data_IF_250643637123
#
_entry.id   IF_250643637123
#
_cell.length_a   1.000
_cell.length_b   1.000
_cell.length_c   1.000
_cell.angle_alpha   90.00
_cell.angle_beta   90.00
_cell.angle_gamma   90.00
#
_symmetry.space_group_name_H-M   'P 1'
#
loop_
_entity.id
_entity.type
_entity.pdbx_description
1 polymer ?
#
# COMPACT_ATOMS: atom_id res chain seq x y z
N UNK A 1 8.30 -28.88 23.12
CA UNK A 1 7.59 -27.95 22.96
C UNK A 1 6.83 -28.01 21.51
N UNK A 2 6.20 -28.45 21.13
CA UNK A 2 5.78 -28.42 19.74
C UNK A 2 5.42 -26.73 19.38
N UNK A 3 5.97 -26.16 18.42
CA UNK A 3 6.10 -24.83 18.02
C UNK A 3 4.64 -24.19 18.02
N UNK A 4 3.67 -23.37 18.41
CA UNK A 4 2.82 -23.02 18.08
C UNK A 4 2.70 -22.49 16.48
N UNK A 5 1.71 -22.43 15.76
CA UNK A 5 1.36 -22.31 14.58
C UNK A 5 1.16 -20.36 14.23
N UNK A 6 1.44 -20.11 13.24
CA UNK A 6 1.18 -18.59 13.21
C UNK A 6 0.14 -18.26 13.70
N UNK A 7 -1.38 -18.95 13.17
CA UNK A 7 -2.64 -18.73 13.56
C UNK A 7 -2.72 -18.59 15.52
N UNK A 8 -2.41 -19.80 15.96
CA UNK A 8 -2.26 -19.93 17.12
C UNK A 8 -1.37 -18.84 17.89
N UNK A 9 -0.58 -18.32 17.73
CA UNK A 9 0.11 -17.29 18.00
C UNK A 9 -0.81 -15.69 17.99
N UNK A 10 -1.21 -15.89 16.88
CA UNK A 10 -2.31 -14.45 16.98
C UNK A 10 -3.15 -14.39 17.87
N UNK A 11 -4.24 -16.06 17.71
CA UNK A 11 -5.53 -16.05 18.84
C UNK A 11 -4.78 -16.16 20.25
N UNK A 12 -3.68 -16.34 20.84
CA UNK A 12 -3.15 -16.34 22.12
C UNK A 12 -2.82 -14.72 22.72
N UNK A 13 -2.31 -13.67 21.34
CA UNK A 13 -2.17 -12.76 21.35
C UNK A 13 -3.16 -11.43 21.54
N UNK A 14 -4.60 -12.19 21.03
CA UNK A 14 -5.92 -11.43 21.05
C UNK A 14 -6.24 -11.99 22.34
N UNK A 15 -6.60 -13.27 22.81
CA UNK A 15 -6.82 -13.93 24.16
C UNK A 15 -5.81 -12.70 25.65
N UNK A 16 -5.08 -12.90 24.94
CA UNK A 16 -4.52 -11.80 26.07
C UNK A 16 -4.26 -10.03 25.79
N UNK A 17 -5.48 -9.95 25.07
CA UNK A 17 -5.72 -8.80 24.99
C UNK A 17 -3.97 -7.48 24.58
N UNK A 18 -2.86 -8.38 24.04
CA UNK A 18 -1.89 -7.73 23.51
C UNK A 18 -2.35 -6.58 21.91
N UNK A 19 -3.40 -7.01 21.47
CA UNK A 19 -3.75 -6.62 20.07
C UNK A 19 -5.22 -6.91 19.85
N UNK A 20 -6.27 -6.19 19.33
CA UNK A 20 -7.84 -6.34 19.21
C UNK A 20 -8.29 -7.02 17.98
N UNK A 21 -7.18 -6.95 17.01
CA UNK A 21 -7.69 -8.01 15.55
C UNK A 21 -6.65 -7.67 14.54
N UNK A 22 -6.65 -8.24 13.64
CA UNK A 22 -5.67 -7.99 12.35
C UNK A 22 -6.12 -8.69 11.33
N UNK A 23 -5.82 -8.49 10.03
CA UNK A 23 -6.31 -8.96 8.95
C UNK A 23 -4.39 -9.03 8.32
N UNK A 24 -4.11 -10.37 7.93
CA UNK A 24 -3.60 -10.76 7.03
C UNK A 24 -2.99 -11.63 5.91
N UNK A 25 -2.77 -10.69 4.93
CA UNK A 25 -2.45 -10.71 3.62
C UNK A 25 -1.54 -11.28 3.02
N UNK A 26 -1.09 -12.06 2.12
CA UNK A 26 0.01 -12.25 1.85
C UNK A 26 -0.34 -12.80 0.35
N UNK A 27 0.80 -12.62 -1.06
CA UNK A 27 0.73 -13.20 -2.49
C UNK A 27 2.09 -13.52 -2.65
N UNK A 28 2.46 -14.14 -4.01
CA UNK A 28 3.52 -14.18 -4.80
C UNK A 28 3.10 -13.57 -6.53
N UNK A 29 4.16 -13.40 -6.98
CA UNK A 29 4.77 -13.14 -8.26
C UNK A 29 3.40 -14.18 -9.10
N UNK A 30 3.60 -15.34 -9.03
CA UNK A 30 3.16 -16.14 -9.48
C UNK A 30 1.43 -16.41 -9.29
N UNK A 31 0.85 -16.05 -7.90
CA UNK A 31 -0.48 -16.12 -8.13
C UNK A 31 -0.56 -17.71 -7.08
N UNK A 32 0.27 -18.40 -6.76
CA UNK A 32 0.49 -20.00 -5.84
C UNK A 32 0.14 -19.61 -4.63
N UNK A 33 0.90 -18.45 -4.11
CA UNK A 33 0.83 -18.43 -2.87
C UNK A 33 -0.13 -17.49 -2.44
N UNK A 34 -1.68 -17.42 -2.03
CA UNK A 34 -2.74 -16.89 -1.44
C UNK A 34 -2.81 -17.09 -0.23
N UNK A 35 -2.45 -16.01 1.39
CA UNK A 35 -2.60 -16.22 2.03
C UNK A 35 -4.01 -14.79 2.69
N UNK A 36 -5.01 -15.21 3.15
CA UNK A 36 -5.85 -14.23 3.55
C UNK A 36 -6.47 -15.15 4.92
N UNK A 37 -6.12 -14.33 5.87
CA UNK A 37 -6.90 -14.42 7.47
C UNK A 37 -6.84 -13.37 8.40
N UNK A 38 -8.31 -12.74 8.82
CA UNK A 38 -8.92 -11.82 10.12
C UNK A 38 -9.10 -12.76 11.02
N UNK A 39 -8.42 -12.34 12.24
CA UNK A 39 -7.96 -13.04 13.82
C UNK A 39 -8.70 -11.45 14.37
N UNK A 40 -9.47 -11.81 15.89
CA UNK A 40 -10.20 -10.75 16.56
C UNK A 40 -11.56 -9.83 16.14
N UNK A 41 -11.39 -8.94 17.10
CA UNK A 41 -12.79 -8.06 16.57
C UNK A 41 -12.12 -6.81 16.12
N UNK A 42 -13.44 -6.14 15.35
CA UNK A 42 -13.08 -4.84 14.99
C UNK A 42 -13.34 -3.61 15.97
N UNK A 43 -12.82 -3.75 17.41
CA UNK A 43 -12.37 -2.61 18.36
C UNK A 43 -12.36 -3.50 19.81
N UNK A 44 -12.35 -2.62 20.75
CA UNK A 44 -12.01 -3.46 22.09
C UNK A 44 -13.37 -3.23 22.94
N UNK A 45 -14.39 -2.94 22.39
CA UNK A 45 -16.01 -2.62 23.15
C UNK A 45 -16.13 -4.31 23.35
N UNK A 46 -16.58 -4.71 24.57
CA UNK A 46 -17.29 -6.29 24.32
C UNK A 46 -18.40 -6.34 22.88
N UNK A 47 -18.88 -5.58 22.59
CA UNK A 47 -19.54 -5.66 21.56
C UNK A 47 -19.35 -5.69 19.94
N UNK A 48 -18.12 -5.39 20.00
CA UNK A 48 -17.44 -5.33 18.72
C UNK A 48 -17.39 -6.63 18.13
N UNK A 49 -17.54 -6.12 16.73
CA UNK A 49 -17.88 -7.54 15.74
C UNK A 49 -16.88 -8.01 15.56
N UNK A 50 -16.80 -9.54 14.83
CA UNK A 50 -15.41 -9.90 14.17
C UNK A 50 -15.10 -9.28 13.55
N UNK A 51 -13.58 -8.94 12.94
CA UNK A 51 -13.12 -8.34 12.10
C UNK A 51 -13.16 -9.51 10.86
N UNK A 52 -13.59 -9.30 9.43
CA UNK A 52 -13.26 -10.20 8.18
C UNK A 52 -12.85 -9.58 7.60
N UNK A 53 -12.32 -10.15 6.24
CA UNK A 53 -11.34 -9.65 4.85
C UNK A 53 -12.62 -8.05 4.57
N UNK A 54 -13.51 -8.05 4.47
CA UNK A 54 -14.10 -6.85 4.25
C UNK A 54 -14.18 -5.46 5.16
N UNK A 55 -13.57 -6.28 6.38
CA UNK A 55 -13.56 -4.61 7.08
C UNK A 55 -12.88 -3.63 6.76
N UNK A 56 -13.27 -2.86 6.85
CA UNK A 56 -12.21 -1.01 6.32
C UNK A 56 -11.66 -0.88 7.49
N UNK A 57 -10.23 0.29 7.03
CA UNK A 57 -9.65 0.65 7.99
C UNK A 57 -9.68 2.01 7.91
N UNK A 58 -8.94 3.02 8.37
CA UNK A 58 -8.43 4.29 7.66
C UNK A 58 -6.68 3.71 7.63
N UNK A 59 -6.25 3.89 6.21
CA UNK A 59 -5.32 3.29 5.67
C UNK A 59 -4.25 4.47 6.02
N UNK A 60 -4.42 5.67 6.34
CA UNK A 60 -3.36 6.96 6.62
C UNK A 60 -2.25 6.86 5.03
N UNK A 61 -1.37 6.82 5.66
CA UNK A 61 -0.20 6.83 4.84
C UNK A 61 0.32 6.17 3.98
N UNK A 62 -0.07 4.38 3.97
CA UNK A 62 -0.86 3.73 2.87
C UNK A 62 -0.98 4.63 1.67
N UNK A 63 -1.88 5.49 1.62
CA UNK A 63 -2.44 6.71 0.98
C UNK A 63 -1.05 7.14 0.00
N UNK A 64 -0.28 7.31 0.45
CA UNK A 64 0.94 7.39 -0.03
C UNK A 64 1.54 6.97 -1.82
N UNK A 65 1.20 5.71 -1.56
CA UNK A 65 1.35 4.81 -2.72
C UNK A 65 0.82 4.98 -3.64
N UNK A 66 -0.59 5.00 -3.61
CA UNK A 66 -1.82 4.96 -4.93
C UNK A 66 -1.29 6.42 -5.10
N UNK A 67 -1.36 7.95 -4.70
CA UNK A 67 -0.70 8.87 -5.02
C UNK A 67 0.47 9.23 -5.89
N UNK A 68 1.42 8.23 -5.22
CA UNK A 68 2.55 8.14 -6.47
C UNK A 68 2.10 7.46 -7.76
N UNK A 69 1.66 6.39 -7.57
CA UNK A 69 1.02 5.62 -8.63
C UNK A 69 0.30 6.51 -9.69
N UNK A 70 -0.55 7.43 -9.03
CA UNK A 70 -1.32 8.21 -10.05
C UNK A 70 -0.52 9.45 -10.90
N UNK A 71 0.20 10.07 -9.89
CA UNK A 71 1.34 11.14 -10.40
C UNK A 71 2.24 9.91 -11.30
N UNK A 72 2.90 9.36 -11.14
CA UNK A 72 3.54 8.93 -12.10
C UNK A 72 2.71 8.00 -13.44
N UNK A 73 1.58 8.06 -13.50
CA UNK A 73 0.57 7.85 -14.53
C UNK A 73 0.40 8.65 -15.69
N UNK A 74 0.17 10.22 -14.54
CA UNK A 74 1.10 11.41 -15.32
C UNK A 74 1.61 11.88 -15.97
N UNK A 75 2.91 11.37 -14.96
CA UNK A 75 4.62 11.54 -16.03
C UNK A 75 4.34 10.24 -17.21
N UNK A 76 3.97 9.09 -17.56
CA UNK A 76 3.72 8.19 -18.32
C UNK A 76 2.83 8.77 -19.84
N UNK A 77 1.69 9.51 -19.37
CA UNK A 77 1.21 10.40 -20.07
C UNK A 77 0.90 11.79 -20.73
N UNK A 78 2.89 12.17 -20.01
CA UNK A 78 3.60 13.55 -20.62
C UNK A 78 2.88 14.60 -19.81
N UNK A 79 2.01 14.77 -19.11
CA UNK A 79 1.00 15.66 -18.50
C UNK A 79 2.05 16.78 -17.39
N UNK A 80 3.23 15.89 -16.57
CA UNK A 80 4.18 16.78 -16.39
C UNK A 80 5.40 15.86 -16.37
N UNK A 81 6.76 16.49 -16.16
CA UNK A 81 7.90 15.26 -15.77
C UNK A 81 8.34 15.05 -14.27
N UNK A 82 9.23 14.01 -14.18
CA UNK A 82 9.37 14.08 -12.27
C UNK A 82 10.65 14.94 -11.59
N UNK A 83 11.25 15.71 -12.82
CA UNK A 83 12.16 16.29 -12.46
C UNK A 83 12.19 18.04 -13.21
N UNK A 84 11.03 18.33 -13.43
CA UNK A 84 10.73 19.72 -14.61
C UNK A 84 9.83 20.41 -13.16
N UNK A 85 10.38 21.76 -12.44
CA UNK A 85 10.70 22.68 -11.49
C UNK A 85 9.17 23.39 -12.62
N UNK A 86 9.62 23.34 -13.79
CA UNK A 86 8.67 24.28 -14.46
C UNK A 86 6.81 24.01 -14.85
N UNK A 87 6.97 22.37 -14.70
CA UNK A 87 5.44 22.01 -14.55
C UNK A 87 5.11 21.90 -12.97
N UNK A 88 6.43 22.33 -11.91
CA UNK A 88 5.20 22.91 -10.77
C UNK A 88 5.10 24.18 -10.99
N UNK A 89 5.82 25.20 -11.56
CA UNK A 89 5.33 26.58 -11.61
C UNK A 89 3.81 26.53 -12.41
N UNK A 90 3.85 25.90 -13.29
CA UNK A 90 2.74 26.13 -14.40
C UNK A 90 1.01 25.53 -13.35
N UNK A 91 1.89 24.26 -12.51
CA UNK A 91 0.48 23.58 -12.07
C UNK A 91 -0.27 24.08 -10.19
N UNK A 92 1.26 24.16 -9.83
CA UNK A 92 1.12 24.77 -8.22
C UNK A 92 1.67 26.13 -8.05
N UNK A 93 1.80 26.73 -8.56
CA UNK A 93 2.25 28.40 -8.70
C UNK A 93 2.68 28.79 -7.05
N UNK A 94 2.02 28.15 -6.00
CA UNK A 94 1.83 28.03 -5.02
C UNK A 94 3.36 27.73 -4.35
N UNK A 95 3.40 27.06 -4.20
CA UNK A 95 4.77 26.30 -4.04
C UNK A 95 6.25 26.52 -4.98
N UNK A 96 5.96 27.06 -6.29
CA UNK A 96 7.07 27.70 -7.19
C UNK A 96 8.49 28.18 -7.03
N UNK A 97 8.10 29.63 -5.74
CA UNK A 97 8.88 30.16 -5.26
C UNK A 97 8.57 30.20 -3.59
N UNK A 98 8.67 29.07 -3.10
CA UNK A 98 8.72 29.43 -1.38
C UNK A 98 9.62 30.10 -0.51
N UNK A 99 9.68 30.12 0.75
CA UNK A 99 10.36 30.22 1.96
C UNK A 99 10.56 29.31 2.51
N UNK A 100 11.89 29.64 3.40
CA UNK A 100 12.20 28.45 4.44
C UNK A 100 12.19 29.22 5.81
N UNK A 101 11.25 28.73 6.53
CA UNK A 101 11.61 29.07 7.91
C UNK A 101 13.01 28.70 8.70
N UNK A 102 13.44 29.81 9.16
CA UNK A 102 14.97 29.81 9.62
C UNK A 102 14.70 30.13 11.33
N UNK A 103 13.67 31.04 11.52
CA UNK A 103 13.40 30.87 13.59
C UNK A 103 12.51 32.05 13.69
N UNK A 104 12.55 32.63 14.84
CA UNK A 104 11.03 33.59 15.25
C UNK A 104 12.84 35.19 15.84
N UNK A 105 11.72 36.46 15.17
CA UNK A 105 13.09 37.60 16.00
C UNK A 105 11.91 37.27 17.28
N UNK A 106 12.39 38.75 18.43
CA UNK A 106 12.57 38.59 19.63
C UNK A 106 10.94 39.02 20.07
N UNK A 107 10.35 39.45 19.16
CA UNK A 107 8.78 40.20 18.66
C UNK A 107 7.81 38.32 19.09
N UNK A 108 8.53 37.33 18.49
CA UNK A 108 8.01 35.92 17.85
C UNK A 108 7.54 36.06 16.50
N UNK A 109 8.04 37.09 15.61
CA UNK A 109 7.28 37.06 14.10
C UNK A 109 8.60 36.24 13.43
N UNK A 110 7.85 35.26 12.07
CA UNK A 110 8.88 34.04 11.73
C UNK A 110 9.91 35.05 10.56
N UNK A 111 11.05 34.25 11.28
CA UNK A 111 11.99 34.87 10.27
C UNK A 111 11.85 33.89 8.87
N UNK A 112 12.47 34.30 7.54
CA UNK A 112 12.22 33.16 6.37
C UNK A 112 13.00 34.15 5.27
N UNK A 113 13.55 33.05 4.49
CA UNK A 113 14.90 33.60 3.30
C UNK A 113 13.90 32.82 2.59
N UNK A 114 13.99 33.16 1.06
CA UNK A 114 13.56 33.09 0.02
C UNK A 114 14.58 31.02 -0.55
N UNK A 115 13.90 30.05 -0.60
CA UNK A 115 14.67 28.96 -1.14
C UNK A 115 15.39 29.25 -2.57
N UNK A 116 16.49 28.80 -2.63
CA UNK A 116 17.12 29.16 -4.03
C UNK A 116 17.07 27.92 -5.20
N UNK A 117 16.67 26.85 -4.43
CA UNK A 117 16.15 25.36 -5.17
C UNK A 117 14.91 25.48 -5.25
N UNK A 118 14.67 24.75 -6.52
CA UNK A 118 13.09 25.19 -6.96
C UNK A 118 12.80 23.08 -6.35
N UNK A 119 11.02 23.21 -6.22
CA UNK A 119 10.52 21.67 -5.69
C UNK A 119 10.51 21.67 -7.66
N UNK A 120 10.18 20.08 -7.09
CA UNK A 120 10.16 18.94 -8.39
C UNK A 120 9.33 17.83 -7.50
N UNK A 121 8.64 17.22 -8.75
CA UNK A 121 7.71 16.06 -8.14
C UNK A 121 8.22 14.96 -7.85
N UNK A 122 9.53 14.69 -8.23
CA UNK A 122 10.68 13.78 -7.71
C UNK A 122 10.92 14.07 -6.38
N UNK A 123 11.09 15.93 -5.97
CA UNK A 123 11.17 15.57 -5.18
C UNK A 123 10.13 15.98 -3.71
N UNK A 124 9.44 16.01 -4.21
CA UNK A 124 7.60 15.62 -3.15
C UNK A 124 7.61 14.41 -2.98
N UNK A 125 7.58 13.02 -4.29
CA UNK A 125 7.28 11.96 -3.98
C UNK A 125 8.65 11.01 -2.97
N UNK A 126 9.58 11.88 -2.64
CA UNK A 126 10.88 11.36 -1.90
C UNK A 126 10.85 12.09 -0.61
N UNK A 127 9.73 12.59 -0.06
CA UNK A 127 10.45 13.91 0.99
C UNK A 127 11.35 14.47 1.18
N UNK A 128 11.63 15.10 -0.10
CA UNK A 128 13.10 15.88 0.09
C UNK A 128 13.02 16.95 -0.58
N UNK A 129 11.31 17.17 -0.78
CA UNK A 129 10.71 19.08 -1.26
C UNK A 129 11.56 20.01 -0.26
N UNK A 130 11.77 20.20 1.19
CA UNK A 130 11.97 21.18 1.87
C UNK A 130 10.55 21.00 3.16
N UNK A 131 9.10 19.99 2.49
CA UNK A 131 8.29 20.49 3.42
C UNK A 131 8.30 19.18 4.70
N UNK A 132 7.52 19.69 5.35
CA UNK A 132 7.25 18.42 6.47
C UNK A 132 6.40 18.54 7.51
N UNK A 133 5.62 17.64 8.04
CA UNK A 133 4.26 17.54 9.24
C UNK A 133 4.98 18.73 10.20
N UNK A 134 4.42 19.76 10.72
CA UNK A 134 4.46 20.64 11.51
C UNK A 134 4.60 19.81 12.82
N UNK A 135 4.33 18.62 13.39
CA UNK A 135 4.34 17.57 14.44
C UNK A 135 5.74 17.23 14.73
N UNK A 136 5.91 17.07 13.41
CA UNK A 136 7.88 16.72 13.05
C UNK A 136 8.79 17.58 13.19
N UNK A 137 8.49 19.33 12.89
CA UNK A 137 9.94 20.47 12.93
C UNK A 137 9.19 21.33 13.76
N UNK A 138 9.61 21.62 15.07
CA UNK A 138 9.55 22.19 16.14
C UNK A 138 9.33 23.97 15.43
N UNK A 139 9.95 24.13 14.58
CA UNK A 139 9.83 25.79 14.07
C UNK A 139 8.52 25.49 13.23
N UNK A 140 7.95 24.35 12.57
CA UNK A 140 6.81 24.98 12.04
C UNK A 140 5.36 24.93 13.02
N UNK A 141 5.48 24.01 13.89
CA UNK A 141 4.62 23.91 15.13
C UNK A 141 4.76 25.12 15.68
N UNK A 142 5.42 26.14 16.01
CA UNK A 142 5.34 27.21 16.65
C UNK A 142 4.73 28.56 15.37
N UNK A 143 5.54 27.96 14.43
CA UNK A 143 4.66 28.81 13.02
C UNK A 143 3.33 28.94 13.52
N UNK A 144 2.87 27.51 12.84
CA UNK A 144 1.59 27.17 13.35
C UNK A 144 0.69 28.54 14.36
N UNK A 145 1.51 28.72 15.35
CA UNK A 145 0.83 29.76 16.06
C UNK A 145 0.43 31.12 16.07
N UNK A 146 1.58 31.40 14.92
CA UNK A 146 1.56 32.98 14.68
C UNK A 146 0.17 32.98 14.14
N UNK A 147 0.46 35.04 13.46
CA UNK A 147 -0.77 34.98 12.34
C UNK A 147 -0.80 34.79 11.57
N UNK A 148 0.64 34.23 10.77
CA UNK A 148 0.92 33.79 9.44
C UNK A 148 0.54 32.37 9.28
N UNK A 149 0.95 31.68 10.03
CA UNK A 149 0.27 30.27 10.54
C UNK A 149 -1.24 30.05 10.90
N UNK A 150 -1.56 31.00 11.00
CA UNK A 150 -3.46 30.77 11.69
C UNK A 150 -4.14 31.30 10.28
N UNK A 151 -3.26 31.97 9.27
CA UNK A 151 -3.69 32.53 8.04
C UNK A 151 -4.68 31.38 7.10
N UNK A 152 -5.89 31.85 7.32
CA UNK A 152 -7.07 30.91 5.93
C UNK A 152 -7.35 31.29 4.73
N UNK A 153 -7.45 31.24 3.85
CA UNK A 153 -7.77 31.36 2.31
C UNK A 153 -8.63 30.37 2.11
N UNK A 154 -9.30 31.10 1.10
CA UNK A 154 -11.11 30.92 0.19
C UNK A 154 -10.81 28.63 -0.14
N UNK A 155 -9.72 28.87 -0.50
CA UNK A 155 -9.37 27.13 -0.72
C UNK A 155 -9.29 26.65 0.35
N UNK A 156 -9.60 25.31 0.68
CA UNK A 156 -9.59 24.78 1.94
C UNK A 156 -8.09 24.29 2.08
N UNK A 157 -7.68 23.28 1.16
CA UNK A 157 -6.91 23.15 0.72
C UNK A 157 -5.24 23.84 1.26
N UNK A 158 -5.57 25.17 0.96
CA UNK A 158 -4.58 26.01 1.03
C UNK A 158 -4.71 26.47 2.31
N UNK A 159 -5.57 26.69 3.09
CA UNK A 159 -4.89 26.87 4.67
C UNK A 159 -4.42 25.98 5.08
N UNK A 160 -4.53 24.61 4.64
CA UNK A 160 -4.08 23.62 5.22
C UNK A 160 -2.87 23.56 4.66
N UNK A 161 -2.49 23.37 3.49
CA UNK A 161 -1.09 22.57 2.93
C UNK A 161 0.30 23.99 2.47
N UNK A 162 -0.49 25.32 2.44
CA UNK A 162 0.62 26.16 1.98
C UNK A 162 1.40 26.67 3.18
N UNK A 163 2.72 26.21 3.63
CA UNK A 163 3.20 26.43 4.70
C UNK A 163 4.75 26.65 4.32
N UNK A 164 6.00 27.52 5.23
CA UNK A 164 7.24 27.57 4.47
C UNK A 164 7.79 26.30 4.41
N UNK A 165 8.49 26.05 3.86
CA UNK A 165 9.45 24.71 4.00
C UNK A 165 10.53 24.41 5.58
N UNK A 166 11.33 23.77 5.56
CA UNK A 166 12.33 23.48 6.78
C UNK A 166 13.90 23.80 6.48
N UNK A 167 13.87 23.35 5.38
CA UNK A 167 15.44 23.02 4.40
C UNK A 167 15.13 23.39 2.76
N UNK A 168 16.26 23.64 2.19
CA UNK A 168 16.31 23.76 0.91
C UNK A 168 15.97 22.27 0.27
N UNK A 169 15.32 22.73 -0.87
CA UNK A 169 14.79 21.62 -1.70
C UNK A 169 15.98 20.64 -2.22
N UNK A 170 16.00 19.49 -1.92
CA UNK A 170 16.82 18.43 -2.20
C UNK A 170 18.12 18.28 -1.23
N UNK A 171 18.28 19.06 -0.22
CA UNK A 171 20.11 18.90 0.07
C UNK A 171 19.18 18.91 1.68
N UNK A 172 18.78 18.08 2.32
CA UNK A 172 17.90 17.12 3.14
C UNK A 172 16.52 15.97 3.11
N UNK A 173 16.08 15.38 3.75
CA UNK A 173 15.14 14.51 3.85
C UNK A 173 14.16 14.82 5.26
N UNK A 174 13.08 14.78 4.99
CA UNK A 174 12.29 14.85 6.60
C UNK A 174 10.66 14.71 6.00
N UNK A 175 10.09 13.92 6.59
CA UNK A 175 8.48 13.22 6.81
C UNK A 175 7.75 14.36 6.60
N UNK A 176 6.77 14.04 5.24
CA UNK A 176 6.20 15.47 5.12
C UNK A 176 4.62 15.21 4.22
N UNK A 177 4.01 16.31 4.25
CA UNK A 177 2.60 16.49 3.47
C UNK A 177 2.77 16.44 2.06
N UNK A 178 3.89 16.13 1.53
CA UNK A 178 4.30 16.54 0.60
C UNK A 178 3.73 15.56 -0.70
N UNK A 179 2.84 14.50 -0.74
CA UNK A 179 2.38 13.74 -1.04
C UNK A 179 0.87 14.26 -1.35
N UNK A 180 0.61 15.16 -0.66
CA UNK A 180 -0.97 16.25 -0.47
C UNK A 180 -1.44 16.94 -2.05
N UNK A 181 0.52 17.72 -2.02
CA UNK A 181 0.85 18.62 -3.36
C UNK A 181 0.64 17.69 -4.30
N UNK A 182 1.84 16.03 -4.33
CA UNK A 182 1.61 15.25 -5.90
C UNK A 182 0.24 15.03 -6.18
N UNK A 183 -1.01 14.51 -5.01
CA UNK A 183 -2.13 15.37 -5.50
C UNK A 183 -2.99 15.86 -6.05
N UNK A 184 -2.97 17.15 -5.29
CA UNK A 184 -2.92 18.28 -5.98
C UNK A 184 -2.58 18.54 -7.55
N UNK A 185 -1.11 18.35 -7.61
CA UNK A 185 -0.84 17.76 -9.13
C UNK A 185 -1.19 17.14 -10.28
N UNK A 186 -1.89 15.96 -9.68
CA UNK A 186 -2.44 15.09 -10.37
C UNK A 186 -4.08 15.81 -11.00
N UNK A 187 -4.52 16.17 -9.86
CA UNK A 187 -6.22 16.87 -10.21
C UNK A 187 -6.06 18.14 -10.81
N UNK A 188 -4.70 18.84 -11.21
CA UNK A 188 -5.08 20.07 -11.54
C UNK A 188 -4.42 20.04 -13.53
N UNK A 189 -3.57 18.94 -13.29
CA UNK A 189 -2.75 18.34 -14.88
C UNK A 189 -3.90 17.82 -15.69
N UNK A 190 -5.29 17.36 -14.84
CA UNK A 190 -6.25 16.61 -15.35
C UNK A 190 -7.92 17.60 -15.55
N UNK A 191 -7.09 18.86 -15.16
CA UNK A 191 -7.89 20.13 -15.76
C UNK A 191 -9.57 20.23 -14.25
N UNK A 192 -9.01 19.34 -13.15
CA UNK A 192 -9.74 19.54 -11.92
C UNK A 192 -10.31 18.76 -11.31
N UNK A 193 -10.35 17.39 -12.46
CA UNK A 193 -10.83 16.34 -11.91
C UNK A 193 -10.53 15.75 -10.34
N UNK A 194 -10.88 15.45 -9.36
CA UNK A 194 -11.04 15.21 -8.32
C UNK A 194 -10.02 13.83 -7.93
N UNK A 195 -8.78 13.68 -7.18
CA UNK A 195 -8.32 12.69 -6.73
C UNK A 195 -8.81 11.35 -6.69
N UNK A 196 -10.44 11.55 -5.77
CA UNK A 196 -11.01 10.19 -5.96
C UNK A 196 -11.11 9.57 -7.18
N UNK A 197 -11.96 10.88 -7.80
CA UNK A 197 -12.44 10.33 -8.97
C UNK A 197 -11.25 9.78 -10.68
N UNK A 198 -10.17 10.11 -10.50
CA UNK A 198 -8.76 9.64 -10.99
C UNK A 198 -8.20 8.55 -9.95
N UNK A 199 -8.11 8.42 -9.07
CA UNK A 199 -8.06 7.14 -8.54
C UNK A 199 -8.83 6.10 -9.26
N UNK A 200 -10.53 6.26 -8.84
CA UNK A 200 -11.47 5.32 -9.63
C UNK A 200 -11.10 4.94 -10.89
N UNK A 201 -10.71 5.65 -11.63
CA UNK A 201 -11.02 5.33 -13.09
C UNK A 201 -9.74 4.77 -13.59
N UNK A 202 -8.26 5.15 -12.77
CA UNK A 202 -7.26 4.86 -13.26
C UNK A 202 -6.43 3.60 -12.58
N UNK A 203 -6.95 3.43 -11.03
CA UNK A 203 -6.21 2.69 -10.43
C UNK A 203 -7.48 1.61 -9.88
N UNK A 204 -8.45 2.05 -9.54
CA UNK A 204 -9.62 1.27 -8.85
C UNK A 204 -10.03 -0.37 -9.99
N UNK A 205 -10.83 0.96 -11.00
CA UNK A 205 -11.36 0.63 -11.83
C UNK A 205 -10.58 -0.51 -12.44
N UNK A 206 -9.68 -0.26 -13.44
CA UNK A 206 -8.95 -1.57 -13.27
C UNK A 206 -8.29 -2.80 -12.48
N UNK A 207 -8.43 -2.88 -11.46
CA UNK A 207 -8.10 -3.70 -10.80
C UNK A 207 -9.37 -4.06 -9.61
N UNK A 208 -10.69 -4.07 -10.06
CA UNK A 208 -11.95 -4.44 -9.71
C UNK A 208 -11.91 -3.88 -7.89
N UNK A 209 -11.53 -2.66 -8.06
CA UNK A 209 -11.77 -2.25 -6.33
C UNK A 209 -12.49 -1.17 -6.15
N UNK A 210 -13.56 -2.05 -5.06
CA UNK A 210 -14.56 -1.35 -4.48
C UNK A 210 -15.00 -0.23 -3.38
N UNK A 211 -13.63 -1.07 -2.77
CA UNK A 211 -14.11 -0.69 -1.25
C UNK A 211 -12.88 -0.05 -0.34
N UNK A 212 -12.31 1.20 -1.77
CA UNK A 212 -11.68 2.56 -1.23
C UNK A 212 -12.12 4.04 -1.21
N UNK A 213 -11.96 4.68 -0.46
CA UNK A 213 -12.63 5.67 -0.95
C UNK A 213 -11.53 6.96 0.19
N UNK A 214 -11.60 8.50 -0.40
CA UNK A 214 -10.98 9.50 0.45
C UNK A 214 -12.34 10.01 1.45
N UNK A 215 -13.25 9.78 1.25
CA UNK A 215 -14.60 10.25 1.55
C UNK A 215 -15.94 9.51 1.91
N UNK A 216 -15.73 9.15 3.40
CA UNK A 216 -15.63 8.11 4.09
C UNK A 216 -17.65 8.25 4.21
N UNK A 217 -18.34 9.04 3.95
CA UNK A 217 -19.15 9.99 4.34
C UNK A 217 -20.50 9.83 2.94
N UNK A 218 -19.61 9.26 2.21
CA UNK A 218 -20.04 8.96 0.43
C UNK A 218 -20.48 7.41 0.15
N UNK A 219 -19.82 6.80 1.19
CA UNK A 219 -19.67 5.51 0.82
C UNK A 219 -20.56 4.35 1.79
N UNK A 220 -21.54 4.06 1.92
CA UNK A 220 -21.91 3.53 2.79
C UNK A 220 -21.36 2.38 3.72
N UNK A 221 -21.14 1.28 2.39
CA UNK A 221 -20.02 -0.07 2.38
C UNK A 221 -19.26 0.09 3.08
N UNK A 222 -18.38 1.57 2.96
CA UNK A 222 -17.40 1.02 3.58
C UNK A 222 -16.91 1.73 5.12
N UNK A 223 -18.12 2.80 5.00
CA UNK A 223 -18.67 3.05 6.60
C UNK A 223 -18.88 2.09 7.59
N UNK A 224 -20.04 1.01 7.18
CA UNK A 224 -20.53 0.45 7.65
C UNK A 224 -19.24 -1.10 8.63
N UNK A 225 -18.96 -1.27 7.80
CA UNK A 225 -17.49 -2.23 8.31
C UNK A 225 -16.19 -1.52 8.99
N UNK A 226 -16.45 -0.62 9.35
CA UNK A 226 -15.22 0.45 10.04
C UNK A 226 -14.62 -0.59 11.51
N UNK A 227 -13.80 -0.68 11.24
CA UNK A 227 -12.87 -0.80 12.24
C UNK A 227 -12.33 0.41 13.22
N UNK A 228 -12.82 0.07 14.74
CA UNK A 228 -12.66 1.14 15.58
C UNK A 228 -11.01 1.38 15.70
N UNK A 229 -10.49 2.85 16.04
CA UNK A 229 -9.44 2.76 16.03
C UNK A 229 -8.82 2.51 18.22
N UNK A 230 -7.92 1.37 18.04
CA UNK A 230 -7.47 1.59 19.49
C UNK A 230 -6.48 1.67 19.96
N UNK A 231 -6.43 2.38 21.52
CA UNK A 231 -4.85 3.48 21.59
C UNK A 231 -4.64 2.33 22.84
N UNK A 232 -3.49 1.98 22.79
CA UNK A 232 -2.30 1.55 23.88
C UNK A 232 -2.29 2.89 24.73
N UNK A 233 -2.16 2.52 26.06
CA UNK A 233 -2.07 3.20 27.23
C UNK A 233 -0.92 2.97 27.46
N UNK A 234 0.18 3.88 27.61
CA UNK A 234 1.79 3.33 27.63
C UNK A 234 2.29 2.83 28.87
N UNK A 235 1.28 3.64 30.35
CA UNK A 235 1.55 3.16 31.75
C UNK A 235 1.21 1.47 32.12
N UNK A 236 -0.31 1.33 31.28
CA UNK A 236 -0.81 -0.11 31.73
C UNK A 236 -0.63 -0.60 30.53
N UNK A 237 0.27 -0.34 29.57
CA UNK A 237 -0.10 -1.34 28.23
C UNK A 237 -1.35 -1.34 27.77
N UNK A 238 -2.78 -1.30 28.25
CA UNK A 238 -3.86 -2.22 27.91
C UNK A 238 -4.27 -1.07 26.47
N UNK A 239 -4.88 -1.87 26.28
CA UNK A 239 -5.77 -1.56 24.38
C UNK A 239 -7.27 -0.56 25.19
N UNK A 240 -7.21 0.51 24.60
CA UNK A 240 -8.64 1.39 25.29
C UNK A 240 -9.11 2.10 23.70
N UNK A 241 -10.36 2.22 23.42
CA UNK A 241 -11.18 2.74 22.48
C UNK A 241 -10.63 4.14 22.42
N UNK A 242 -10.26 4.37 21.03
CA UNK A 242 -9.91 5.65 20.50
C UNK A 242 -10.74 6.57 20.37
N UNK A 243 -10.30 8.01 21.04
CA UNK A 243 -10.81 8.75 20.39
C UNK A 243 -11.24 9.46 19.16
N UNK A 244 -12.29 9.89 18.89
CA UNK A 244 -13.01 10.55 17.21
C UNK A 244 -11.56 11.34 16.61
N UNK A 245 -10.69 12.33 17.37
CA UNK A 245 -9.73 12.87 17.34
C UNK A 245 -8.65 12.41 16.40
N UNK A 246 -8.66 11.15 16.82
CA UNK A 246 -7.96 10.08 16.45
C UNK A 246 -7.81 9.51 14.55
N UNK A 247 -8.97 10.37 14.07
CA UNK A 247 -9.51 9.95 12.73
C UNK A 247 -9.32 11.04 12.33
N UNK A 248 -8.63 11.60 10.50
CA UNK A 248 -8.61 12.07 9.65
C UNK A 248 -10.22 13.41 9.63
N UNK A 249 -10.10 14.41 9.66
CA UNK A 249 -11.53 15.34 9.71
C UNK A 249 -12.15 14.70 8.93
N UNK A 250 -13.26 14.90 8.86
CA UNK A 250 -14.04 15.39 7.00
C UNK A 250 -13.07 16.35 6.31
N UNK A 251 -12.81 16.46 5.09
CA UNK A 251 -12.42 17.80 4.40
C UNK A 251 -12.79 17.99 2.74
N UNK A 252 -12.93 18.26 2.07
CA UNK A 252 -13.84 18.62 0.44
C UNK A 252 -12.98 18.11 -0.20
N UNK A 253 -11.47 17.87 0.13
CA UNK A 253 -10.59 17.12 -0.41
C UNK A 253 -9.78 15.89 -0.95
N UNK A 254 -9.30 15.31 -1.46
CA UNK A 254 -8.38 13.80 -1.75
C UNK A 254 -7.39 13.81 -0.80
N UNK A 255 -7.04 13.53 0.50
CA UNK A 255 -6.00 13.95 0.92
C UNK A 255 -4.61 12.97 0.77
N UNK A 256 -4.02 13.18 -0.65
CA UNK A 256 -3.05 12.39 -1.05
C UNK A 256 -2.03 11.66 -0.07
N UNK A 257 -1.77 12.38 1.05
CA UNK A 257 -0.81 11.72 2.37
C UNK A 257 -1.51 10.69 2.89
N UNK A 258 -2.96 11.07 3.47
CA UNK A 258 -3.18 10.19 4.50
C UNK A 258 -4.67 9.91 4.78
N UNK A 259 -5.11 9.88 3.30
CA UNK A 259 -6.91 10.39 3.27
C UNK A 259 -7.76 9.18 3.52
N UNK A 260 -7.21 7.89 2.67
CA UNK A 260 -7.64 7.10 2.09
C UNK A 260 -8.60 5.83 3.57
N UNK A 261 -9.69 5.56 3.34
CA UNK A 261 -10.44 4.45 3.89
C UNK A 261 -10.67 3.53 2.76
N UNK A 262 -10.64 2.15 3.36
CA UNK A 262 -11.08 0.85 2.85
C UNK A 262 -10.26 -0.38 3.45
N UNK A 263 -10.72 -1.85 2.50
CA UNK A 263 -10.15 -3.43 3.80
C UNK A 263 -8.80 -2.93 2.67
N UNK A 264 -8.38 -3.67 3.73
CA UNK A 264 -6.98 -4.74 3.70
C UNK A 264 -6.77 -5.28 2.00
N UNK A 265 -7.93 -5.90 2.27
CA UNK A 265 -8.32 -7.20 1.03
C UNK A 265 -8.30 -6.69 -0.40
N UNK A 266 -8.71 -5.65 -0.68
CA UNK A 266 -8.70 -4.41 -1.72
C UNK A 266 -7.13 -3.77 -2.01
N UNK A 267 -6.72 -3.01 -0.63
CA UNK A 267 -5.86 -2.38 -1.29
C UNK A 267 -4.41 -3.66 -1.62
N UNK A 268 -4.25 -4.94 -0.88
CA UNK A 268 -3.26 -5.93 -1.45
C UNK A 268 -3.27 -6.15 -3.13
N UNK A 269 -4.44 -5.84 -4.01
CA UNK A 269 -4.29 -5.76 -5.07
C UNK A 269 -3.53 -4.68 -5.99
N UNK A 270 -3.31 -3.69 -5.15
CA UNK A 270 -2.64 -2.69 -6.31
C UNK A 270 -0.96 -3.11 -5.77
N UNK A 271 -0.81 -3.45 -4.47
CA UNK A 271 0.57 -3.90 -4.46
C UNK A 271 0.96 -5.12 -5.58
N UNK A 272 -0.18 -6.19 -5.30
CA UNK A 272 -0.19 -7.17 -6.29
C UNK A 272 0.50 -6.85 -8.01
N UNK A 273 -0.88 -6.30 -8.44
CA UNK A 273 -0.21 -5.36 -9.95
C UNK A 273 1.11 -4.88 -9.77
N UNK A 274 1.69 -4.06 -9.00
CA UNK A 274 3.05 -3.72 -8.75
C UNK A 274 3.90 -4.84 -8.72
N UNK A 275 3.81 -5.70 -8.06
CA UNK A 275 4.99 -6.71 -7.87
C UNK A 275 4.63 -7.73 -9.15
N UNK A 276 3.89 -8.20 -9.89
CA UNK A 276 3.46 -8.99 -11.06
C UNK A 276 4.16 -7.97 -12.12
N UNK A 277 3.86 -6.49 -11.88
CA UNK A 277 4.86 -5.62 -13.52
C UNK A 277 3.70 -6.09 -14.21
N UNK A 278 2.40 -6.23 -14.03
CA UNK A 278 1.58 -6.65 -15.36
C UNK A 278 0.93 -5.58 -16.26
N UNK A 279 1.57 -4.58 -16.12
CA UNK A 279 1.23 -3.31 -16.70
C UNK A 279 -0.29 -2.89 -16.87
N UNK A 280 -1.11 -3.01 -15.50
CA UNK A 280 -2.26 -2.43 -15.10
C UNK A 280 -2.16 -1.15 -14.72
N UNK A 281 -1.26 -1.00 -14.12
CA UNK A 281 -1.71 0.49 -13.37
C UNK A 281 -0.46 1.49 -14.10
N UNK A 282 0.95 0.86 -14.10
CA UNK A 282 2.00 1.98 -14.62
C UNK A 282 2.79 0.47 -15.51
N UNK A 283 4.00 1.27 -16.69
CA UNK A 283 4.71 0.86 -17.39
C UNK A 283 5.66 -0.18 -16.80
N UNK A 284 6.13 -1.17 -17.08
CA UNK A 284 7.30 -1.65 -16.39
C UNK A 284 8.71 -0.79 -16.14
N UNK A 285 9.11 -0.24 -16.97
CA UNK A 285 9.97 0.71 -16.62
C UNK A 285 9.45 2.21 -15.31
N UNK A 286 8.30 2.22 -15.29
CA UNK A 286 7.68 3.16 -14.45
C UNK A 286 8.05 2.32 -12.48
N UNK A 287 7.37 0.94 -13.05
CA UNK A 287 7.89 -0.22 -12.04
C UNK A 287 9.31 0.23 -11.78
N UNK A 288 10.45 -0.22 -13.02
CA UNK A 288 11.31 -0.28 -12.59
C UNK A 288 12.30 1.33 -11.78
N UNK A 289 11.69 2.46 -12.33
CA UNK A 289 11.92 3.49 -11.15
C UNK A 289 11.50 3.89 -10.09
N UNK A 290 10.43 3.05 -9.94
CA UNK A 290 9.95 3.32 -7.98
C UNK A 290 11.32 2.06 -7.51
N UNK A 291 11.40 1.22 -7.97
CA UNK A 291 12.50 -0.04 -7.08
C UNK A 291 14.33 0.45 -7.34
N UNK A 292 14.31 2.39 -7.16
CA UNK A 292 15.57 2.75 -7.47
C UNK A 292 15.45 3.41 -6.46
N UNK A 293 17.03 3.77 -5.30
CA UNK A 293 17.66 4.34 -4.84
C UNK A 293 17.22 5.99 -5.52
N UNK A 294 16.71 6.67 -4.56
CA UNK A 294 16.26 8.24 -5.22
C UNK A 294 17.01 9.28 -4.53
N UNK A 295 17.36 9.29 -3.52
CA UNK A 295 18.46 10.35 -2.10
C UNK A 295 19.31 10.15 -2.82
N UNK A 296 19.95 11.76 -2.58
CA UNK A 296 21.19 12.60 -2.86
C UNK A 296 21.89 12.20 -1.65
N UNK A 297 23.50 12.09 -1.68
CA UNK A 297 24.01 11.67 -0.55
C UNK A 297 23.48 12.67 0.69
N UNK A 298 22.90 13.97 0.21
CA UNK A 298 22.88 15.10 1.50
C UNK A 298 21.44 14.56 2.04
N UNK A 299 20.57 14.19 1.13
CA UNK A 299 19.14 13.90 1.76
C UNK A 299 19.02 12.44 2.40
N UNK A 300 20.62 11.42 2.09
CA UNK A 300 20.51 10.30 2.82
C UNK A 300 21.23 10.47 4.40
N UNK A 301 22.09 11.87 4.20
CA UNK A 301 22.00 11.78 5.48
C UNK A 301 21.78 12.79 6.51
N UNK A 302 20.48 13.52 6.01
CA UNK A 302 19.18 13.84 6.64
C UNK A 302 18.50 12.72 6.92
N UNK A 303 18.06 12.00 6.40
CA UNK A 303 17.16 10.90 6.30
C UNK A 303 17.87 10.00 7.42
N UNK A 304 19.12 9.62 7.22
CA UNK A 304 19.78 8.94 8.92
C UNK A 304 19.97 9.83 10.00
N UNK A 305 19.77 10.91 9.87
CA UNK A 305 18.94 12.16 11.11
C UNK A 305 18.18 12.30 11.40
N UNK A 306 17.13 11.81 10.67
CA UNK A 306 16.06 11.99 11.33
C UNK A 306 15.47 11.03 12.45
N UNK A 307 14.92 11.89 13.78
CA UNK A 307 14.41 11.38 15.00
C UNK A 307 13.67 10.16 15.21
N UNK A 308 13.00 10.23 14.27
CA UNK A 308 11.79 9.07 13.92
C UNK A 308 12.34 7.79 13.36
N UNK A 309 12.93 8.28 12.18
CA UNK A 309 13.56 6.88 11.48
C UNK A 309 14.94 6.65 12.71
N UNK A 310 15.56 6.95 13.05
CA UNK A 310 16.98 6.64 13.35
C UNK A 310 17.04 6.11 14.91
N UNK A 311 16.11 6.25 15.66
CA UNK A 311 15.36 5.76 16.82
C UNK A 311 14.65 4.45 16.51
N UNK A 312 14.01 3.97 15.18
CA UNK A 312 13.79 2.95 14.27
C UNK A 312 14.35 2.21 13.57
N UNK A 313 15.48 2.40 13.69
CA UNK A 313 16.58 1.53 12.78
C UNK A 313 16.96 0.27 13.48
N UNK A 314 16.73 -0.87 12.98
CA UNK A 314 16.52 -2.18 13.92
C UNK A 314 18.19 -2.56 13.03
N UNK A 315 18.55 -1.58 11.89
CA UNK A 315 19.44 -2.79 11.42
C UNK A 315 19.25 -3.16 9.89
N UNK A 316 19.63 -2.61 8.73
CA UNK A 316 19.61 -2.75 7.59
C UNK A 316 20.54 -1.42 6.85
N UNK A 317 20.71 -1.63 5.80
CA UNK A 317 20.78 -0.13 4.79
C UNK A 317 19.53 0.20 4.14
N UNK A 318 19.08 1.50 4.05
CA UNK A 318 17.69 2.36 3.78
C UNK A 318 18.10 3.44 3.12
N UNK A 319 17.34 3.85 1.80
CA UNK A 319 17.15 4.47 1.23
C UNK A 319 15.64 5.43 0.89
N UNK A 320 14.98 5.86 0.07
CA UNK A 320 14.21 6.16 -0.70
C UNK A 320 13.74 5.69 -1.40
N UNK A 321 12.32 4.92 -2.79
CA UNK A 321 12.51 5.23 -4.04
C UNK A 321 11.11 5.67 -4.36
N UNK A 322 10.67 5.35 -5.30
CA UNK A 322 9.42 6.31 -5.61
C UNK A 322 7.57 5.74 -5.02
N UNK A 323 7.30 5.92 -3.57
CA UNK A 323 6.49 5.20 -3.19
C UNK A 323 6.93 4.86 -2.11
N UNK A 324 7.97 4.26 -1.31
CA UNK A 324 8.50 4.60 0.06
C UNK A 324 9.84 4.31 0.51
N UNK A 325 10.19 3.51 1.50
CA UNK A 325 11.41 2.99 2.03
C UNK A 325 11.61 2.17 0.90
N UNK A 326 13.13 2.26 0.92
CA UNK A 326 14.07 1.16 -0.30
C UNK A 326 15.24 0.73 0.49
N UNK A 327 15.02 -0.89 0.34
CA UNK A 327 16.27 -1.67 1.03
C UNK A 327 17.34 -1.51 -0.37
N UNK A 328 18.69 -1.22 0.44
CA UNK A 328 20.46 -1.54 0.02
C UNK A 328 20.72 -2.41 0.18
N UNK A 329 20.16 -3.73 1.24
CA UNK A 329 21.21 -4.54 1.33
C UNK A 329 19.91 -5.56 1.58
N UNK A 330 20.40 -7.66 1.70
CA UNK A 330 19.97 -8.37 1.77
C UNK A 330 19.52 -8.25 3.24
N UNK A 331 18.46 -8.90 3.88
CA UNK A 331 18.53 -8.33 5.68
C UNK A 331 18.68 -10.08 5.92
N UNK A 332 19.61 -10.23 6.98
CA UNK A 332 19.73 -11.72 6.93
C UNK A 332 18.75 -12.52 8.50
N UNK A 333 18.08 -11.76 9.20
CA UNK A 333 17.19 -12.57 9.49
C UNK A 333 15.70 -12.53 9.46
N UNK A 334 15.45 -11.79 8.22
CA UNK A 334 13.76 -11.71 7.63
C UNK A 334 13.96 -12.10 6.40
N UNK A 335 15.12 -12.91 5.26
CA UNK A 335 15.11 -13.32 4.04
C UNK A 335 14.70 -12.43 3.28
N UNK A 336 14.64 -10.55 3.17
CA UNK A 336 14.25 -9.86 2.17
C UNK A 336 15.55 -9.61 1.39
N UNK A 337 15.38 -9.51 -0.09
CA UNK A 337 16.46 -8.98 -0.95
C UNK A 337 16.22 -7.49 -0.58
N UNK A 338 17.75 -6.83 -1.50
CA UNK A 338 17.82 -5.88 -1.79
C UNK A 338 17.17 -5.53 -3.18
N UNK A 339 16.72 -4.37 -2.81
CA UNK A 339 15.42 -3.66 -3.58
C UNK A 339 14.23 -3.75 -3.33
N UNK A 340 13.87 -4.53 -2.13
CA UNK A 340 12.28 -4.40 -1.85
C UNK A 340 11.74 -2.96 -1.33
N UNK A 341 10.62 -2.42 -1.47
CA UNK A 341 10.13 -1.29 -1.57
C UNK A 341 8.86 -1.24 -0.31
N UNK A 342 9.04 -0.82 0.88
CA UNK A 342 8.03 -1.11 1.66
C UNK A 342 7.39 0.58 2.27
N UNK A 343 6.45 0.68 3.00
CA UNK A 343 5.58 1.99 3.89
C UNK A 343 4.77 1.23 4.96
N UNK A 344 3.93 1.91 5.54
CA UNK A 344 3.14 2.29 6.44
C UNK A 344 1.90 2.81 6.52
N UNK A 345 0.89 2.59 7.21
CA UNK A 345 -0.12 3.68 8.24
C UNK A 345 0.44 3.92 9.16
N UNK A 346 -0.14 4.88 9.97
CA UNK A 346 0.13 5.52 11.26
C UNK A 346 -0.49 4.70 12.01
N UNK A 347 -2.09 3.90 11.90
CA UNK A 347 -2.55 2.89 12.40
C UNK A 347 -1.75 1.48 12.94
N UNK A 348 -0.64 1.08 12.57
CA UNK A 348 -0.04 0.06 12.50
C UNK A 348 -0.49 -0.88 11.44
N UNK A 349 -0.83 -0.23 10.35
CA UNK A 349 -1.51 -0.93 9.21
C UNK A 349 0.44 -1.01 8.44
N UNK A 350 0.52 -2.34 7.95
CA UNK A 350 2.19 -2.40 7.55
C UNK A 350 2.26 -3.46 6.40
N UNK A 351 2.74 -2.38 4.95
CA UNK A 351 3.57 -3.48 4.36
C UNK A 351 5.00 -2.77 4.41
N UNK A 352 5.08 -2.66 5.99
CA UNK A 352 6.84 -2.68 6.42
C UNK A 352 6.50 -2.94 7.92
N UNK A 353 8.14 -3.16 8.01
CA UNK A 353 8.61 -3.13 9.46
C UNK A 353 9.79 -2.32 9.37
N UNK A 354 10.35 -1.66 10.15
CA UNK A 354 11.76 -1.19 10.57
C UNK A 354 12.89 -2.50 9.87
N UNK A 355 12.77 -3.81 9.87
CA UNK A 355 13.53 -4.81 9.25
C UNK A 355 12.90 -5.32 8.37
N UNK A 356 11.82 -4.85 7.48
CA UNK A 356 10.68 -5.82 6.99
C UNK A 356 9.99 -4.99 5.78
N UNK A 357 10.42 -5.60 4.74
CA UNK A 357 9.99 -5.38 3.21
C UNK A 357 8.52 -5.98 2.57
N UNK A 358 7.65 -5.60 1.67
CA UNK A 358 6.79 -6.62 1.62
C UNK A 358 5.74 -5.79 -0.22
N UNK A 359 6.83 -5.14 -0.72
CA UNK A 359 6.99 -5.49 -2.05
C UNK A 359 8.00 -5.63 -2.37
N UNK A 360 8.70 -6.75 -2.44
CA UNK A 360 9.86 -7.64 -3.10
C UNK A 360 9.87 -8.38 -4.22
N UNK A 361 10.28 -8.01 -4.98
CA UNK A 361 10.43 -8.46 -6.29
C UNK A 361 10.98 -9.36 -6.21
N UNK A 362 12.09 -9.70 -5.78
CA UNK A 362 13.46 -10.31 -5.94
C UNK A 362 12.64 -11.43 -5.69
N UNK A 363 12.28 -11.48 -4.15
CA UNK A 363 11.51 -12.78 -3.66
C UNK A 363 10.46 -12.86 -4.13
N UNK A 364 9.58 -12.15 -5.01
CA UNK A 364 8.72 -12.18 -5.77
C UNK A 364 7.54 -12.67 -4.57
N UNK A 365 7.03 -11.95 -3.58
CA UNK A 365 6.26 -11.35 -2.45
C UNK A 365 5.83 -10.09 -2.71
N UNK A 366 4.73 -10.11 -1.84
CA UNK A 366 3.91 -8.84 -1.48
C UNK A 366 2.91 -9.24 -0.39
N UNK A 367 2.88 -8.42 0.73
CA UNK A 367 1.65 -8.66 1.65
C UNK A 367 1.31 -7.54 2.43
N UNK A 368 0.23 -8.01 3.51
CA UNK A 368 0.06 -6.87 4.23
C UNK A 368 -0.89 -7.03 5.19
N UNK A 369 0.16 -6.22 6.57
CA UNK A 369 -0.95 -6.85 7.76
C UNK A 369 -1.65 -5.46 7.97
N UNK A 370 -3.04 -5.91 8.39
CA UNK A 370 -3.55 -4.32 8.69
C UNK A 370 -4.42 -4.37 10.30
N UNK A 371 -3.97 -3.57 11.22
CA UNK A 371 -4.55 -3.19 12.05
C UNK A 371 -5.26 -1.96 12.80
N UNK A 372 -5.56 -1.31 13.53
CA UNK A 372 -5.97 -0.08 13.94
C UNK A 372 -5.69 0.30 15.09
N UNK A 373 -4.22 0.34 15.14
CA UNK A 373 -3.70 0.36 16.78
C UNK A 373 -2.99 1.57 16.94
N UNK A 374 -2.99 2.49 18.09
CA UNK A 374 -2.04 3.20 18.27
C UNK A 374 -1.23 3.32 19.19
N UNK A 375 0.26 3.86 19.61
CA UNK A 375 0.25 4.88 18.50
C UNK A 375 1.10 4.00 17.60
N UNK A 376 1.67 5.11 16.47
CA UNK A 376 2.71 4.49 15.45
C UNK A 376 3.93 3.48 16.07
N UNK A 377 3.84 2.18 15.22
CA UNK A 377 5.08 1.31 15.83
C UNK A 377 4.62 0.96 17.30
N UNK A 378 3.90 0.41 17.70
CA UNK A 378 3.22 -0.13 18.58
C UNK A 378 3.55 -1.46 18.76
N UNK A 379 4.65 -1.85 20.26
CA UNK A 379 5.20 -3.19 20.16
C UNK A 379 4.78 -4.16 19.66
N UNK A 380 3.18 -4.68 20.22
CA UNK A 380 3.08 -5.71 20.21
C UNK A 380 2.42 -6.49 18.63
N UNK A 381 1.93 -4.73 17.79
CA UNK A 381 1.66 -4.95 16.42
C UNK A 381 2.62 -5.50 15.99
N UNK A 382 3.77 -4.81 15.79
CA UNK A 382 5.03 -4.95 14.94
C UNK A 382 5.87 -6.49 15.72
N UNK A 383 5.47 -7.12 16.67
CA UNK A 383 5.88 -8.45 17.42
C UNK A 383 5.00 -9.56 16.62
N UNK A 384 3.88 -9.15 16.31
CA UNK A 384 2.80 -10.00 15.25
C UNK A 384 3.81 -10.20 14.15
N UNK A 385 3.66 -8.62 13.21
CA UNK A 385 3.96 -8.26 11.99
C UNK A 385 5.36 -9.51 11.77
N UNK A 386 6.07 -9.36 12.81
CA UNK A 386 7.30 -10.09 11.90
C UNK A 386 7.13 -11.09 12.36
N UNK A 387 6.12 -11.77 13.32
CA UNK A 387 6.03 -13.01 12.91
C UNK A 387 5.38 -13.46 11.50
N UNK A 388 4.24 -12.86 11.10
CA UNK A 388 3.60 -13.04 10.24
C UNK A 388 5.22 -13.05 8.63
N UNK A 389 5.55 -12.37 8.61
CA UNK A 389 6.44 -12.01 8.28
C UNK A 389 7.46 -13.24 7.62
N UNK A 390 7.77 -13.62 8.62
CA UNK A 390 8.61 -14.82 8.76
C UNK A 390 8.42 -16.09 8.49
N UNK A 391 6.78 -15.91 8.81
CA UNK A 391 5.77 -17.67 8.59
C UNK A 391 5.79 -17.24 7.10
N UNK A 392 5.40 -16.23 5.99
CA UNK A 392 5.21 -16.29 4.65
C UNK A 392 6.45 -16.25 3.98
N UNK A 393 7.76 -15.79 4.09
CA UNK A 393 9.00 -15.96 3.94
C UNK A 393 9.61 -17.21 3.45
N UNK A 394 9.28 -18.00 4.77
CA UNK A 394 9.67 -19.68 5.19
C UNK A 394 8.17 -20.34 3.46
N UNK A 395 7.28 -19.65 3.90
CA UNK A 395 6.25 -20.59 3.14
C UNK A 395 7.16 -20.54 1.57
N UNK A 396 6.82 -19.22 1.51
CA UNK A 396 7.29 -19.29 -0.38
C UNK A 396 8.47 -19.56 -0.70
N UNK A 397 9.77 -19.77 0.40
CA UNK A 397 11.03 -20.88 -0.01
C UNK A 397 10.47 -21.78 0.12
N UNK A 398 9.96 -22.88 0.52
CA UNK A 398 9.21 -23.91 0.25
C UNK A 398 8.66 -24.16 -0.72
N UNK A 399 7.79 -23.34 -1.65
CA UNK A 399 7.69 -23.42 -2.90
C UNK A 399 8.51 -23.50 -3.92
N UNK A 400 9.27 -22.36 -3.20
CA UNK A 400 10.61 -22.59 -4.75
C UNK A 400 11.41 -23.41 -4.80
N UNK A 401 11.48 -23.84 -3.04
CA UNK A 401 12.70 -25.53 -3.63
C UNK A 401 11.54 -26.56 -3.97
N UNK A 402 10.26 -26.93 -3.91
CA UNK A 402 9.49 -27.92 -4.44
C UNK A 402 9.53 -27.76 -5.66
N UNK A 403 9.33 -26.54 -6.33
CA UNK A 403 9.47 -26.15 -7.86
C UNK A 403 10.86 -26.30 -8.45
N UNK A 404 11.60 -26.17 -7.84
CA UNK A 404 13.08 -26.36 -8.09
C UNK A 404 13.51 -27.47 -8.20
N UNK A 405 12.91 -28.48 -7.68
CA UNK A 405 12.96 -29.75 -7.74
C UNK A 405 12.77 -30.92 -8.79
N UNK A 406 11.63 -30.40 -9.34
CA UNK A 406 10.58 -30.63 -10.48
C UNK A 406 11.41 -30.57 -11.54
N UNK A 407 12.72 -29.70 -11.78
CA UNK A 407 13.40 -29.07 -12.90
C UNK A 407 14.82 -30.35 -13.09
N UNK A 408 14.07 -31.30 -12.96
CA UNK A 408 15.33 -32.62 -13.10
C UNK A 408 14.83 -34.15 -12.97
N UNK A 409 13.50 -34.84 -13.11
CA UNK A 409 12.77 -35.33 -13.12
C UNK A 409 12.52 -35.93 -14.31
N UNK A 410 12.93 -36.90 -14.74
CA UNK A 410 12.77 -37.81 -16.02
C UNK A 410 12.13 -38.94 -15.72
N UNK A 411 10.76 -38.32 -16.26
CA UNK A 411 9.01 -39.54 -16.16
C UNK A 411 9.56 -40.27 -17.44
N UNK A 412 10.63 -41.04 -17.26
CA UNK A 412 10.26 -42.65 -17.96
C UNK A 412 10.38 -43.66 -16.51
N UNK A 413 8.89 -43.80 -15.84
CA UNK A 413 9.02 -45.25 -15.70
C UNK A 413 8.22 -45.16 -13.84
N UNK A 414 6.97 -44.93 -13.71
CA UNK A 414 6.80 -45.02 -12.44
C UNK A 414 5.50 -45.42 -12.85
N UNK A 415 4.87 -47.00 -12.65
CA UNK A 415 3.44 -47.26 -12.39
C UNK A 415 2.55 -46.83 -11.99
N UNK A 416 1.67 -46.64 -12.47
CA UNK A 416 -0.06 -45.88 -11.20
C UNK A 416 -0.69 -47.49 -11.26
N UNK A 417 -0.51 -47.12 -9.88
CA UNK A 417 -0.74 -48.65 -8.66
C UNK A 417 -2.25 -47.86 -7.92
N UNK A 418 -3.03 -48.15 -7.83
CA UNK A 418 -4.12 -48.36 -7.19
C UNK A 418 -5.13 -46.95 -6.65
N UNK A 419 -5.80 -46.50 -6.95
CA UNK A 419 -6.97 -45.80 -6.59
C UNK A 419 -8.16 -46.25 -7.30
N UNK A 420 -9.10 -47.53 -7.36
CA UNK A 420 -10.19 -47.96 -7.92
C UNK A 420 -11.40 -47.76 -6.72
N UNK A 421 -12.45 -46.92 -7.07
CA UNK A 421 -13.67 -47.25 -6.65
C UNK A 421 -14.40 -46.03 -7.53
N UNK A 422 -15.13 -46.97 -8.60
CA UNK A 422 -16.85 -46.97 -9.13
C UNK A 422 -17.44 -46.27 -10.16
N UNK A 423 -17.68 -46.79 -11.09
CA UNK A 423 -18.52 -47.17 -11.88
C UNK A 423 -18.38 -46.23 -13.19
N UNK A 424 -18.69 -47.23 -14.62
CA UNK A 424 -18.93 -46.52 -15.43
C UNK A 424 -18.42 -46.51 -16.77
N UNK A 425 -17.93 -47.81 -17.80
CA UNK A 425 -17.37 -48.10 -18.79
C UNK A 425 -17.90 -47.49 -20.23
N UNK A 426 -17.18 -46.43 -20.38
CA UNK A 426 -16.74 -46.52 -22.13
C UNK A 426 -15.54 -46.37 -22.98
N UNK A 427 -14.65 -47.44 -23.43
CA UNK A 427 -13.30 -47.50 -23.81
C UNK A 427 -13.38 -46.74 -25.31
N UNK A 428 -12.71 -46.04 -25.95
CA UNK A 428 -12.53 -45.63 -27.18
C UNK A 428 -11.09 -45.23 -27.00
N UNK A 429 -10.18 -46.43 -27.50
CA UNK A 429 -8.94 -46.53 -27.84
C UNK A 429 -7.95 -45.10 -28.90
N UNK A 430 -6.92 -44.74 -29.22
CA UNK A 430 -6.49 -44.12 -30.30
C UNK A 430 -5.20 -43.56 -29.70
N UNK A 431 -4.08 -44.42 -29.96
CA UNK A 431 -3.16 -44.06 -30.08
C UNK A 431 -2.28 -42.80 -30.99
N UNK A 432 -1.91 -41.84 -30.69
CA UNK A 432 -0.97 -40.96 -31.21
C UNK A 432 0.58 -41.26 -31.74
N UNK A 433 0.56 -41.56 -33.43
CA UNK A 433 2.10 -41.29 -33.59
C UNK A 433 2.52 -39.81 -34.46
N UNK A 434 3.33 -39.45 -33.69
CA UNK A 434 3.97 -38.42 -34.89
C UNK A 434 4.06 -37.91 -35.83
N UNK A 435 2.99 -37.19 -36.75
CA UNK A 435 3.58 -36.53 -37.52
C UNK A 435 2.81 -34.96 -37.43
N UNK A 436 3.43 -33.96 -37.44
CA UNK A 436 2.33 -32.61 -37.15
C UNK A 436 1.84 -32.37 -38.93
N UNK A 437 0.79 -32.20 -38.89
CA UNK A 437 -0.26 -31.71 -39.67
C UNK A 437 -2.07 -31.82 -39.36
N UNK A 438 -2.49 -30.75 -38.76
CA UNK A 438 -3.83 -30.52 -38.50
C UNK A 438 -4.70 -29.89 -39.60
N UNK A 439 -4.91 -30.07 -40.92
CA UNK A 439 -6.44 -29.30 -41.27
C UNK A 439 -7.41 -29.46 -40.63
N UNK A 440 -8.06 -28.43 -41.40
CA UNK A 440 -9.43 -28.23 -40.85
C UNK A 440 -10.57 -29.00 -41.43
N UNK A 441 -11.42 -29.88 -41.65
CA UNK A 441 -12.37 -30.46 -41.95
C UNK A 441 -13.58 -30.41 -41.03
N UNK A 442 -14.61 -29.79 -41.74
CA UNK A 442 -16.10 -29.21 -40.72
C UNK A 442 -16.59 -30.90 -41.02
N UNK A 443 -17.48 -30.73 -40.46
CA UNK A 443 -18.88 -31.56 -40.49
C UNK A 443 -20.29 -31.12 -39.80
N UNK A 444 -20.86 -30.22 -40.91
CA UNK A 444 -22.04 -29.53 -40.60
C UNK A 444 -23.33 -30.99 -40.27
N UNK A 445 -23.00 -31.21 -38.70
CA UNK A 445 -24.38 -32.53 -38.89
C UNK A 445 -25.06 -32.58 -37.00
N UNK A 446 -24.07 -31.72 -36.62
CA UNK A 446 -24.58 -31.89 -34.85
C UNK A 446 -24.90 -30.54 -34.25
N UNK A 447 -25.09 -29.59 -34.99
CA UNK A 447 -25.78 -28.11 -34.33
C UNK A 447 -27.33 -28.37 -34.26
N UNK A 448 -28.29 -29.50 -35.30
CA UNK A 448 -29.31 -29.28 -34.62
C UNK A 448 -29.94 -30.08 -33.67
N UNK A 449 -29.18 -30.94 -33.00
CA UNK A 449 -30.04 -31.65 -32.07
C UNK A 449 -29.75 -31.07 -30.48
N UNK A 450 -29.21 -29.59 -30.56
CA UNK A 450 -29.06 -28.90 -29.52
C UNK A 450 -30.16 -28.16 -28.80
N UNK A 451 -30.62 -27.60 -30.17
CA UNK A 451 -31.90 -26.43 -30.31
C UNK A 451 -32.95 -27.28 -29.63
N UNK A 452 -33.23 -28.36 -29.76
CA UNK A 452 -34.36 -29.17 -29.41
C UNK A 452 -34.62 -29.93 -28.23
N UNK A 453 -33.50 -29.48 -27.60
CA UNK A 453 -33.46 -30.20 -25.74
C UNK A 453 -33.46 -28.88 -25.04
N UNK A 454 -33.12 -27.13 -25.40
CA UNK A 454 -33.51 -26.09 -25.05
C UNK A 454 -35.08 -25.57 -25.29
N UNK A 455 -35.85 -26.12 -25.97
CA UNK A 455 -37.24 -25.95 -25.87
C UNK A 455 -38.30 -26.63 -24.98
N UNK A 456 -37.73 -27.72 -24.27
CA UNK A 456 -38.78 -28.77 -23.99
C UNK A 456 -38.68 -28.55 -21.97
N UNK A 457 -37.84 -27.66 -21.65
CA UNK A 457 -37.87 -27.12 -20.26
C UNK A 457 -38.93 -25.68 -19.88
N UNK A 458 -38.70 -25.19 -20.32
CA UNK A 458 -39.36 -24.10 -20.10
C UNK A 458 -41.06 -23.81 -20.69
N UNK A 459 -41.63 -23.90 -20.06
CA UNK A 459 -43.28 -23.99 -19.50
C UNK A 459 -43.70 -23.71 -18.62
N UNK A 460 -44.03 -22.21 -18.28
CA UNK A 460 -44.86 -21.43 -16.99
C UNK A 460 -46.12 -22.54 -16.78
N UNK A 461 -46.38 -22.67 -14.92
CA UNK A 461 -48.09 -21.11 -14.87
C UNK A 461 -47.90 -21.72 -13.17
N UNK A 462 -48.48 -20.73 -12.59
CA UNK A 462 -48.53 -19.35 -11.97
C UNK A 462 -49.63 -19.62 -10.28
N UNK A 463 -48.97 -19.15 -9.65
CA UNK A 463 -50.26 -18.39 -8.18
C UNK A 463 -49.54 -19.14 -7.11
#
# INVERSE_FOLDING_TARGET
MTSNTLEETFLTAIENKDIPGAILLATNKAGTLNYAKAFGKTGVSPDAKPITLDSTFWLASCTKLLTTIAALQCVERGLFSLDSPDDIARLLPEIAAPVILTGFDAEGAPITVPATKRITLRKMLTHTAGMSYSSLAPLLEAWKKTPEGKRTYDDEFMSEQLKPLVYEPGESWMYSESLEWAGKLVERANNGMTLEAYMQQHIWDPLSIQDITFHLEKKERVKQNLVEMAVRVPESGLLIQGKDEYYPASIGYGAGGGGLWGSASEYIKVMTSILRDDGKLVKSETVAEMFKAQLSPASKDGWAADPFFAGQNLGGEFTWGLGGKYNLEDLTEGMQKKGSLAWGGMPNIFWASQRFHWIDPVAGIAGLYASQVLPPADKASLEMFKKFEQDVYKQAQAFMHTNGKAGGINIQGMSWGCLQNQFGWMSMYGSCDGSGVLSFGGDAGKEAQAEEAYRRTNTTRPL
#
